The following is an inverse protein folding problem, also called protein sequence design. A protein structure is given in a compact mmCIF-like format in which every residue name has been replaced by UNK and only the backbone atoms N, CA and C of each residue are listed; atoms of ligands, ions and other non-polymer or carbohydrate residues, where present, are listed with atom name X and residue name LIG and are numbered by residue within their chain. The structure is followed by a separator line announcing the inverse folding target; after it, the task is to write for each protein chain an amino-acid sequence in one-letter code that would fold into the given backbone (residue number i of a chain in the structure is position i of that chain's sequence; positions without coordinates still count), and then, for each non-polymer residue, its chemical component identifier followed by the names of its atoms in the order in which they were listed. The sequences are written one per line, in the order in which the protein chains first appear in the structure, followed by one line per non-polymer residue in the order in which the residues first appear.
data_IF_588791783832
#
_entry.id   IF_588791783832
#
_cell.length_a   1.000
_cell.length_b   1.000
_cell.length_c   1.000
_cell.angle_alpha   90.00
_cell.angle_beta   90.00
_cell.angle_gamma   90.00
#
_symmetry.space_group_name_H-M   'P 1'
#
loop_
_entity.id
_entity.type
_entity.pdbx_description
1 polymer ?
#
# COMPACT_ATOMS: atom_id res chain seq x y z
N UNK A 1 31.97 -25.43 -46.57
CA UNK A 1 32.52 -24.84 -45.58
C UNK A 1 30.78 -24.68 -44.38
N UNK A 2 31.27 -25.06 -43.22
CA UNK A 2 30.36 -24.82 -42.46
C UNK A 2 30.76 -23.60 -41.94
N UNK A 3 29.72 -22.62 -41.81
CA UNK A 3 29.40 -21.52 -41.06
C UNK A 3 29.93 -21.62 -39.26
N UNK A 4 30.73 -20.70 -38.88
CA UNK A 4 30.82 -21.16 -37.62
C UNK A 4 29.22 -20.01 -37.15
N UNK A 5 28.75 -20.63 -35.80
CA UNK A 5 27.41 -19.79 -35.31
C UNK A 5 28.10 -18.87 -34.45
N UNK A 6 27.48 -17.62 -34.87
CA UNK A 6 27.39 -16.47 -34.34
C UNK A 6 26.49 -16.19 -33.04
N UNK A 7 26.86 -15.81 -31.89
CA UNK A 7 26.09 -15.70 -30.50
C UNK A 7 25.33 -14.46 -31.07
N UNK A 8 24.37 -14.10 -30.41
CA UNK A 8 23.21 -12.87 -30.43
C UNK A 8 23.92 -11.84 -30.03
N UNK A 9 24.57 -10.30 -30.16
CA UNK A 9 24.42 -9.78 -29.50
C UNK A 9 24.31 -8.65 -29.53
N UNK A 10 22.41 -8.25 -30.14
CA UNK A 10 21.91 -7.12 -29.68
C UNK A 10 20.76 -7.66 -30.27
N UNK A 11 19.74 -7.61 -29.44
CA UNK A 11 18.57 -7.29 -29.81
C UNK A 11 17.75 -6.19 -30.18
N UNK A 12 16.93 -6.10 -31.07
CA UNK A 12 16.39 -4.51 -31.14
C UNK A 12 14.89 -4.85 -31.25
N UNK A 13 14.71 -4.00 -30.54
CA UNK A 13 13.08 -4.14 -29.90
C UNK A 13 12.19 -2.91 -30.07
N UNK A 14 11.54 -3.43 -31.08
CA UNK A 14 10.36 -2.36 -31.92
C UNK A 14 8.72 -2.46 -31.93
N UNK A 15 7.80 -1.72 -31.49
CA UNK A 15 6.67 -1.59 -31.45
C UNK A 15 6.13 -0.52 -30.06
N UNK A 16 4.81 -0.80 -29.29
CA UNK A 16 4.34 -0.31 -29.03
C UNK A 16 3.55 -0.65 -27.96
N UNK A 17 4.05 -0.71 -26.41
CA UNK A 17 2.97 -1.16 -25.18
C UNK A 17 1.72 -0.85 -25.21
N UNK A 18 0.28 -1.26 -24.83
CA UNK A 18 -1.01 -0.99 -24.92
C UNK A 18 -0.65 -0.21 -23.34
N UNK A 19 -0.78 1.18 -23.42
CA UNK A 19 -1.13 1.87 -22.13
C UNK A 19 -2.95 1.87 -21.83
N UNK A 20 -3.60 1.12 -22.24
CA UNK A 20 -5.02 1.03 -21.95
C UNK A 20 -5.66 0.78 -20.87
N UNK A 21 -4.77 0.00 -20.11
CA UNK A 21 -4.87 -0.28 -18.52
C UNK A 21 -4.66 0.42 -17.49
N UNK A 22 -5.33 1.04 -16.90
CA UNK A 22 -4.41 1.71 -15.39
C UNK A 22 -4.44 1.18 -14.70
N UNK A 23 -3.13 1.94 -13.73
CA UNK A 23 -3.00 1.46 -12.34
C UNK A 23 -4.07 1.43 -11.34
N UNK A 24 -3.82 0.40 -10.56
CA UNK A 24 -5.41 0.86 -9.41
C UNK A 24 -4.32 0.42 -7.85
N UNK A 25 -5.08 1.61 -7.53
CA UNK A 25 -4.66 2.02 -5.60
C UNK A 25 -5.18 0.58 -4.87
N UNK A 26 -4.26 0.47 -4.20
CA UNK A 26 -4.92 -0.63 -3.27
C UNK A 26 -5.18 0.38 -2.14
N UNK A 27 -6.47 0.05 -1.95
CA UNK A 27 -6.81 0.71 -0.44
C UNK A 27 -7.63 -0.44 0.31
N UNK A 28 -6.90 -0.25 1.90
CA UNK A 28 -7.21 -1.30 3.01
C UNK A 28 -8.39 -0.48 3.91
N UNK A 29 -9.59 -0.94 3.96
CA UNK A 29 -10.24 -0.68 4.76
C UNK A 29 -11.15 -1.37 5.86
N UNK A 30 -11.26 -0.65 7.04
CA UNK A 30 -11.54 -1.11 8.23
C UNK A 30 -12.89 -2.02 8.05
N UNK A 31 -13.07 -3.36 8.65
CA UNK A 31 -14.99 -3.83 8.31
C UNK A 31 -15.39 -3.58 9.14
N UNK A 32 -15.77 -3.14 10.33
CA UNK A 32 -16.49 -2.40 10.61
C UNK A 32 -16.81 -0.89 10.78
N UNK A 33 -17.84 -0.41 11.27
CA UNK A 33 -18.06 1.10 11.35
C UNK A 33 -17.58 1.67 12.86
N UNK A 34 -16.95 2.74 13.17
CA UNK A 34 -16.92 3.17 14.05
C UNK A 34 -18.00 4.15 14.32
N UNK A 35 -18.57 3.82 15.27
CA UNK A 35 -20.13 4.90 15.75
C UNK A 35 -19.27 5.78 16.87
N UNK A 36 -20.06 6.84 16.76
CA UNK A 36 -19.96 7.80 18.26
C UNK A 36 -21.23 8.15 18.76
N UNK A 37 -21.59 7.88 19.69
CA UNK A 37 -22.88 8.56 20.57
C UNK A 37 -23.36 9.87 20.64
N UNK A 38 -22.71 10.79 20.63
CA UNK A 38 -22.30 12.29 20.70
C UNK A 38 -22.95 12.54 19.38
N UNK A 39 -22.42 11.78 18.50
CA UNK A 39 -22.60 12.50 17.21
C UNK A 39 -24.05 12.18 16.57
N UNK A 40 -24.68 13.90 15.49
CA UNK A 40 -25.60 13.25 15.55
C UNK A 40 -26.14 12.39 13.95
N UNK A 41 -25.04 11.79 13.42
CA UNK A 41 -25.19 10.55 12.70
C UNK A 41 -25.15 9.24 13.24
N UNK A 42 -24.85 9.37 14.48
CA UNK A 42 -24.34 7.82 15.08
C UNK A 42 -23.10 7.51 14.69
N UNK A 43 -22.53 8.32 13.38
CA UNK A 43 -21.32 7.95 13.25
C UNK A 43 -19.45 8.92 13.52
N UNK A 44 -18.87 7.90 13.83
CA UNK A 44 -17.12 8.94 14.09
C UNK A 44 -16.98 8.87 12.42
N UNK A 45 -16.18 10.38 13.19
CA UNK A 45 -15.32 11.80 12.32
C UNK A 45 -14.44 11.40 12.74
N UNK A 46 -13.32 12.45 11.77
CA UNK A 46 -12.18 12.79 12.36
C UNK A 46 -11.76 13.05 13.95
N UNK A 47 -13.04 14.47 14.34
CA UNK A 47 -12.94 14.73 15.59
C UNK A 47 -13.56 14.16 16.61
N UNK A 48 -14.28 12.59 16.01
CA UNK A 48 -14.82 11.93 17.34
C UNK A 48 -13.77 11.75 18.04
N UNK A 49 -14.08 12.04 19.83
CA UNK A 49 -12.76 11.49 20.83
C UNK A 49 -12.68 10.01 20.80
N UNK A 50 -12.05 9.06 20.83
CA UNK A 50 -11.43 8.27 20.88
C UNK A 50 -12.10 7.20 22.19
N UNK A 51 -12.39 8.16 23.48
CA UNK A 51 -13.20 7.71 24.43
C UNK A 51 -14.33 8.26 24.10
N UNK A 52 -15.02 8.66 23.55
CA UNK A 52 -16.42 8.64 22.34
C UNK A 52 -16.83 7.97 21.68
N UNK A 53 -15.77 7.11 21.20
CA UNK A 53 -16.44 5.86 20.25
C UNK A 53 -17.17 4.96 21.05
N UNK A 54 -18.31 4.09 20.40
CA UNK A 54 -19.18 3.26 20.60
C UNK A 54 -18.41 2.03 21.02
N UNK A 55 -17.58 1.14 19.76
CA UNK A 55 -16.73 0.81 20.39
C UNK A 55 -15.78 0.80 21.24
N UNK A 56 -15.44 1.84 22.49
CA UNK A 56 -15.02 1.70 23.36
C UNK A 56 -15.62 1.26 24.26
N UNK A 57 -15.10 0.27 24.85
CA UNK A 57 -15.19 -0.86 26.12
C UNK A 57 -15.21 0.05 27.60
N UNK A 58 -13.81 0.67 27.68
CA UNK A 58 -13.07 1.60 28.98
C UNK A 58 -13.02 1.99 28.02
N UNK A 59 -12.67 3.55 29.04
CA UNK A 59 -12.05 4.45 28.61
C UNK A 59 -10.80 4.41 29.23
N UNK A 60 -9.92 4.95 27.94
CA UNK A 60 -8.20 5.31 28.08
C UNK A 60 -8.22 6.16 29.10
N UNK A 61 -7.23 5.87 29.43
CA UNK A 61 -6.45 6.93 30.26
C UNK A 61 -4.95 7.42 30.16
N UNK A 62 -4.73 8.72 30.01
CA UNK A 62 -3.12 9.15 29.70
C UNK A 62 -2.14 8.15 29.97
N UNK A 63 -1.28 7.98 28.95
CA UNK A 63 -0.34 6.81 28.60
C UNK A 63 -0.92 5.49 28.38
N UNK A 64 -2.24 5.23 28.23
CA UNK A 64 -2.14 4.10 27.83
C UNK A 64 -1.76 4.31 26.11
N UNK A 65 -1.84 2.84 25.30
CA UNK A 65 -1.02 2.71 24.59
C UNK A 65 -2.42 1.79 23.17
N UNK A 66 -2.15 1.94 21.63
CA UNK A 66 -2.29 1.93 20.80
C UNK A 66 -1.43 0.98 20.01
N UNK A 67 -1.11 -0.28 19.82
CA UNK A 67 -0.23 -0.67 18.48
C UNK A 67 -1.15 -0.86 17.12
N UNK A 68 -0.03 -0.41 16.62
CA UNK A 68 -0.01 -0.54 14.95
C UNK A 68 1.02 -1.53 14.79
N UNK A 69 0.07 -2.20 13.77
CA UNK A 69 1.19 -3.29 13.22
C UNK A 69 0.37 -3.47 12.03
N UNK A 70 1.76 -4.00 10.62
CA UNK A 70 0.95 -4.16 9.43
C UNK A 70 2.14 -3.97 8.64
N UNK A 71 1.87 -3.88 7.40
CA UNK A 71 3.12 -3.64 6.10
C UNK A 71 2.90 -2.65 5.21
N UNK A 72 3.83 -1.98 5.09
CA UNK A 72 3.89 -1.17 3.80
C UNK A 72 3.53 -1.51 2.57
N UNK A 73 3.45 -0.33 1.65
CA UNK A 73 3.09 -1.22 -0.20
C UNK A 73 4.07 -2.12 -0.44
N UNK A 74 5.38 -1.36 0.43
CA UNK A 74 6.57 -2.09 -0.76
C UNK A 74 7.53 -3.48 0.27
N UNK A 75 6.06 -3.80 0.79
CA UNK A 75 6.24 -5.34 1.68
C UNK A 75 7.11 -4.87 3.31
N UNK A 76 7.61 -3.78 3.61
CA UNK A 76 8.31 -3.21 4.91
C UNK A 76 7.34 -3.21 6.29
N UNK A 77 8.06 -4.10 7.16
CA UNK A 77 6.89 -4.21 8.33
C UNK A 77 6.65 -2.97 8.94
N UNK A 78 5.52 -2.90 9.08
CA UNK A 78 5.17 -1.66 10.03
C UNK A 78 4.79 -2.05 11.71
N UNK A 79 5.16 -1.31 12.61
CA UNK A 79 5.60 -1.91 14.01
C UNK A 79 5.74 -0.53 14.78
N UNK A 80 4.41 0.35 15.17
CA UNK A 80 4.25 1.49 16.24
C UNK A 80 3.27 1.25 17.53
N UNK A 81 3.84 2.21 18.16
CA UNK A 81 2.90 2.50 19.18
C UNK A 81 2.42 4.13 19.13
N UNK A 82 0.72 3.76 19.16
CA UNK A 82 0.65 4.90 19.67
C UNK A 82 0.32 5.58 21.40
N UNK A 83 0.97 6.59 21.99
CA UNK A 83 0.45 6.82 22.94
C UNK A 83 -0.87 7.85 23.56
N UNK A 84 -1.85 6.90 24.20
CA UNK A 84 -3.42 7.96 24.07
C UNK A 84 -2.82 9.16 25.47
N UNK A 85 -3.35 10.67 24.81
CA UNK A 85 -3.73 11.72 25.26
C UNK A 85 -5.27 12.42 25.77
N UNK A 86 -5.36 13.19 26.59
CA UNK A 86 -6.52 13.50 27.21
C UNK A 86 -7.14 14.18 25.71
N UNK A 87 -8.25 13.82 25.32
CA UNK A 87 -9.35 14.43 24.27
C UNK A 87 -8.84 14.17 22.95
N UNK A 88 -7.58 12.84 22.72
CA UNK A 88 -7.43 12.76 21.71
C UNK A 88 -8.87 12.16 20.53
N UNK A 89 -8.27 12.24 19.38
CA UNK A 89 -9.29 12.14 18.35
C UNK A 89 -9.03 11.18 17.31
N UNK A 90 -10.05 10.37 16.70
CA UNK A 90 -10.04 9.31 15.36
C UNK A 90 -8.93 10.53 14.45
N UNK A 91 -8.88 11.24 14.06
CA UNK A 91 -7.60 12.26 14.14
C UNK A 91 -6.18 11.74 13.82
N UNK A 92 -6.02 12.55 15.20
CA UNK A 92 -4.98 11.98 16.22
C UNK A 92 -4.30 10.32 15.99
N UNK A 93 -4.89 9.46 16.27
CA UNK A 93 -4.83 7.92 16.12
C UNK A 93 -4.28 7.82 14.31
N UNK A 94 -5.20 8.55 13.36
CA UNK A 94 -5.06 8.85 11.79
C UNK A 94 -3.56 9.41 11.63
N UNK A 95 -3.18 9.94 12.29
CA UNK A 95 -2.09 11.05 12.08
C UNK A 95 -0.78 9.58 12.73
N UNK A 96 -1.05 9.14 13.27
CA UNK A 96 -0.07 8.26 13.99
C UNK A 96 0.17 6.79 13.06
N UNK A 97 -0.97 6.49 12.65
CA UNK A 97 -1.15 5.15 11.75
C UNK A 97 -0.28 6.04 10.27
N UNK A 98 -0.16 7.07 9.86
CA UNK A 98 0.35 7.74 8.40
C UNK A 98 1.84 7.83 8.86
N UNK A 99 2.02 8.53 9.64
CA UNK A 99 3.71 8.37 10.63
C UNK A 99 4.11 6.96 10.84
N UNK A 100 3.42 5.92 11.48
CA UNK A 100 3.79 4.50 11.53
C UNK A 100 4.71 4.07 10.07
N UNK A 101 3.50 4.67 8.85
CA UNK A 101 3.69 3.71 7.80
C UNK A 101 5.18 4.73 7.01
N UNK A 102 5.53 6.01 7.36
CA UNK A 102 6.28 7.11 7.02
C UNK A 102 6.25 7.29 5.68
N UNK A 103 7.50 7.63 5.03
CA UNK A 103 7.52 7.71 3.17
C UNK A 103 8.57 7.10 2.84
N UNK A 104 8.93 6.95 1.29
CA UNK A 104 9.74 6.64 0.46
C UNK A 104 10.92 7.19 0.84
N UNK A 105 12.13 6.75 1.17
CA UNK A 105 13.30 7.34 1.42
C UNK A 105 14.72 6.74 0.29
N UNK A 106 13.84 5.95 -0.84
CA UNK A 106 14.89 6.03 -1.88
C UNK A 106 13.44 6.07 -3.57
N UNK A 107 14.46 6.45 -4.07
CA UNK A 107 14.02 6.19 -5.34
C UNK A 107 13.66 7.20 -6.12
N UNK A 108 12.63 7.67 -7.26
CA UNK A 108 12.13 8.54 -8.09
C UNK A 108 10.75 8.48 -6.64
N UNK A 109 10.35 7.82 -6.12
CA UNK A 109 9.38 8.25 -4.96
C UNK A 109 9.62 9.03 -3.55
N UNK A 110 10.84 9.54 -3.92
CA UNK A 110 11.61 10.02 -2.08
C UNK A 110 10.96 10.67 -1.74
N UNK A 111 10.47 11.21 -1.06
CA UNK A 111 9.87 12.39 0.12
C UNK A 111 7.97 11.81 0.04
N UNK A 112 7.62 11.19 -0.67
CA UNK A 112 5.75 10.87 -1.10
C UNK A 112 5.72 10.02 0.08
N UNK A 113 5.01 10.28 0.88
CA UNK A 113 4.09 9.16 2.17
C UNK A 113 3.53 8.18 1.35
N UNK A 114 4.02 6.43 2.06
CA UNK A 114 3.62 5.21 1.87
C UNK A 114 1.67 5.51 1.22
N UNK A 115 1.29 5.78 2.17
CA UNK A 115 -0.15 5.73 2.67
C UNK A 115 -0.43 7.20 2.64
N UNK A 116 -2.12 7.28 2.65
CA UNK A 116 -3.11 8.22 3.03
C UNK A 116 -4.19 7.33 3.82
N UNK A 117 -3.95 7.94 5.01
CA UNK A 117 -5.44 7.72 6.00
C UNK A 117 -6.31 8.50 6.06
N UNK A 118 -7.69 8.47 5.78
CA UNK A 118 -8.95 8.97 6.37
C UNK A 118 -10.11 8.36 6.76
N UNK A 119 -10.99 8.34 7.36
CA UNK A 119 -12.79 8.37 7.27
C UNK A 119 -13.40 8.49 6.48
N UNK A 120 -14.22 7.19 6.38
CA UNK A 120 -15.08 7.86 4.80
C UNK A 120 -16.38 8.20 6.21
N UNK A 121 -17.56 8.61 4.93
CA UNK A 121 -18.67 8.52 5.28
C UNK A 121 -19.57 8.06 5.84
N UNK A 122 -18.74 6.54 6.34
CA UNK A 122 -19.23 5.33 6.68
C UNK A 122 -18.87 5.29 7.99
N UNK A 123 -17.95 6.48 8.28
CA UNK A 123 -17.14 5.94 10.01
C UNK A 123 -16.58 4.87 9.77
N UNK A 124 -15.51 4.56 8.27
CA UNK A 124 -14.59 3.47 8.58
C UNK A 124 -13.41 4.05 8.44
N UNK A 125 -12.15 3.55 8.76
CA UNK A 125 -11.16 3.71 8.72
C UNK A 125 -10.57 3.44 7.66
N UNK A 126 -9.64 3.98 6.18
CA UNK A 126 -9.55 3.94 5.01
C UNK A 126 -7.84 3.79 4.87
N UNK A 127 -6.88 3.22 4.62
CA UNK A 127 -5.52 3.44 3.81
C UNK A 127 -5.60 3.10 2.75
N UNK A 128 -5.54 4.52 1.78
CA UNK A 128 -4.79 4.57 0.37
C UNK A 128 -3.43 4.51 0.02
N UNK A 129 -2.94 3.70 -0.70
CA UNK A 129 -1.77 3.66 -1.02
C UNK A 129 -1.24 4.63 -1.83
N UNK A 130 -0.69 5.57 -1.60
CA UNK A 130 0.04 6.73 -2.23
C UNK A 130 0.27 6.66 -4.29
N UNK A 131 1.28 5.43 -3.82
CA UNK A 131 1.77 4.80 -5.19
C UNK A 131 0.59 3.66 -5.81
N UNK A 132 0.11 3.85 -7.31
CA UNK A 132 -0.69 2.71 -7.73
C UNK A 132 0.14 1.74 -8.38
N UNK A 133 -0.58 0.33 -7.99
CA UNK A 133 0.09 -0.79 -8.52
C UNK A 133 -0.09 -1.74 -7.37
N UNK A 134 1.02 -2.52 -7.52
CA UNK A 134 0.43 -3.86 -7.06
C UNK A 134 1.08 -3.48 -5.39
N UNK A 135 0.64 -4.04 -3.94
CA UNK A 135 0.88 -3.94 -2.89
C UNK A 135 0.58 -4.62 -1.80
N UNK A 136 1.22 -5.17 -1.24
CA UNK A 136 1.07 -5.48 0.24
C UNK A 136 0.66 -5.27 1.91
N UNK A 137 0.06 -3.76 1.36
CA UNK A 137 -0.01 -2.83 2.63
C UNK A 137 -1.36 -3.99 3.18
N UNK A 138 -1.39 -4.03 4.78
CA UNK A 138 -1.85 -4.10 5.54
C UNK A 138 -1.95 -3.41 7.07
N UNK A 139 -3.00 -3.75 7.72
CA UNK A 139 -3.16 -2.58 9.02
C UNK A 139 -3.60 -3.65 10.21
N UNK A 140 -3.40 -3.71 11.37
CA UNK A 140 -4.25 -4.16 12.45
C UNK A 140 -3.21 -2.70 13.76
N UNK A 141 -4.97 -2.67 14.10
CA UNK A 141 -4.93 -1.72 15.43
C UNK A 141 -5.29 -2.89 16.80
N UNK A 142 -4.33 -2.72 17.58
CA UNK A 142 -4.96 -3.19 19.03
C UNK A 142 -4.26 -2.37 20.14
N UNK A 143 -5.43 -2.87 21.60
CA UNK A 143 -4.87 -2.24 22.89
C UNK A 143 -3.27 -2.23 23.24
N UNK A 144 -2.70 -1.70 23.70
CA UNK A 144 -1.17 -2.15 24.09
C UNK A 144 -1.71 -3.10 25.32
N UNK A 145 -0.32 -3.46 26.17
CA UNK A 145 -0.82 -4.40 27.10
C UNK A 145 -0.29 -3.84 28.74
N UNK A 146 -1.48 -4.08 29.02
CA UNK A 146 -1.36 -3.30 30.89
C UNK A 146 -2.05 -1.68 30.47
N UNK A 147 -2.89 -1.65 29.06
CA UNK A 147 -3.94 -0.53 29.17
C UNK A 147 -4.94 -0.90 30.42
N UNK A 148 -5.61 0.56 30.75
CA UNK A 148 -6.64 0.68 31.67
C UNK A 148 -8.00 0.73 30.66
N UNK A 149 -7.92 1.03 29.35
CA UNK A 149 -8.53 1.22 28.98
C UNK A 149 -8.61 0.21 27.69
N UNK A 150 -10.14 0.27 26.97
CA UNK A 150 -10.13 -0.75 25.44
C UNK A 150 -11.01 -0.44 24.52
N UNK A 151 -10.71 -0.62 23.42
CA UNK A 151 -11.66 -0.53 22.29
C UNK A 151 -11.59 -1.48 21.45
N UNK A 152 -12.63 -1.87 21.04
CA UNK A 152 -12.45 -3.56 19.86
C UNK A 152 -12.62 -2.61 18.47
N UNK A 153 -11.45 -2.85 18.49
CA UNK A 153 -10.82 -2.28 16.43
C UNK A 153 -11.50 -3.35 15.81
N UNK A 154 -12.06 -3.09 14.63
CA UNK A 154 -12.54 -3.93 13.77
C UNK A 154 -10.95 -4.56 12.79
N UNK A 155 -11.18 -5.43 12.27
CA UNK A 155 -10.41 -6.08 11.03
C UNK A 155 -9.78 -5.31 10.47
N UNK A 156 -9.05 -4.93 9.22
CA UNK A 156 -8.90 -4.12 7.57
C UNK A 156 -9.01 -5.47 7.15
N UNK A 157 -9.39 -5.45 6.06
CA UNK A 157 -8.78 -6.03 4.39
C UNK A 157 -8.82 -4.79 3.05
N UNK A 158 -8.72 -5.50 2.25
CA UNK A 158 -8.61 -4.91 1.05
C UNK A 158 -9.71 -4.53 0.17
N UNK A 159 -10.80 -3.62 0.06
CA UNK A 159 -11.70 -3.17 -0.58
C UNK A 159 -10.93 -3.03 -1.81
N UNK A 160 -9.91 -2.61 -2.01
CA UNK A 160 -9.54 -2.25 -3.37
C UNK A 160 -8.64 -3.24 -3.35
N UNK A 161 -7.70 -4.04 -3.99
CA UNK A 161 -6.56 -4.23 -4.80
C UNK A 161 -5.68 -3.83 -5.49
N UNK A 162 -4.28 -3.80 -5.27
CA UNK A 162 -3.88 -2.70 -6.20
C UNK A 162 -3.34 -3.72 -7.49
N UNK A 163 -3.46 -2.99 -8.13
CA UNK A 163 -2.75 -3.92 -9.94
C UNK A 163 -1.59 -3.14 -10.71
N UNK A 164 -0.83 -3.48 -11.05
CA UNK A 164 -0.03 -3.55 -11.98
C UNK A 164 -0.21 -3.95 -13.08
N UNK A 165 -0.33 -3.32 -14.54
CA UNK A 165 -0.60 -4.04 -15.89
C UNK A 165 0.93 -4.67 -16.14
N UNK A 166 0.94 -5.68 -17.13
CA UNK A 166 1.67 -6.40 -17.86
C UNK A 166 1.69 -6.68 -19.12
N UNK A 167 2.90 -6.96 -19.84
CA UNK A 167 2.41 -7.32 -21.27
C UNK A 167 3.81 -7.90 -21.02
N UNK A 168 4.06 -9.27 -21.69
CA UNK A 168 4.80 -10.50 -21.51
C UNK A 168 5.42 -10.76 -23.36
N UNK A 169 6.52 -10.85 -23.96
CA UNK A 169 6.74 -11.23 -25.11
C UNK A 169 7.90 -12.01 -25.24
N UNK A 170 8.21 -13.57 -25.96
CA UNK A 170 9.34 -13.94 -26.09
C UNK A 170 10.19 -13.57 -27.38
N UNK A 171 11.55 -14.05 -27.37
CA UNK A 171 12.28 -13.95 -28.47
C UNK A 171 13.52 -14.82 -28.37
N UNK A 172 14.19 -15.38 -29.52
CA UNK A 172 14.92 -16.28 -29.10
C UNK A 172 16.57 -16.41 -29.63
N UNK A 173 17.47 -16.11 -28.22
CA UNK A 173 18.93 -15.75 -28.42
C UNK A 173 19.70 -17.38 -28.99
N UNK A 174 21.07 -16.93 -29.71
CA UNK A 174 21.88 -17.90 -29.84
C UNK A 174 23.03 -17.64 -28.83
N UNK A 175 23.57 -18.74 -28.41
CA UNK A 175 24.63 -18.80 -27.62
C UNK A 175 25.40 -19.26 -28.91
N UNK A 176 27.33 -18.99 -28.55
CA UNK A 176 28.33 -19.18 -29.09
C UNK A 176 28.55 -20.11 -30.08
N UNK A 177 27.87 -21.46 -29.73
CA UNK A 177 27.85 -22.97 -30.05
C UNK A 177 26.87 -23.33 -30.89
N UNK A 178 25.98 -22.32 -31.06
CA UNK A 178 24.67 -21.95 -31.98
C UNK A 178 23.94 -22.77 -31.17
N UNK A 179 23.43 -23.18 -30.15
CA UNK A 179 22.24 -23.40 -29.25
C UNK A 179 21.70 -22.33 -29.32
N UNK A 180 19.90 -22.34 -28.87
CA UNK A 180 19.07 -21.87 -29.47
C UNK A 180 18.59 -21.60 -27.76
N UNK A 181 18.16 -20.46 -27.30
CA UNK A 181 17.27 -20.07 -25.75
C UNK A 181 16.52 -19.27 -25.86
N UNK A 182 15.43 -19.11 -25.47
CA UNK A 182 13.95 -19.02 -25.28
C UNK A 182 14.04 -17.91 -23.95
N UNK A 183 13.94 -16.73 -24.22
CA UNK A 183 14.08 -15.13 -23.41
C UNK A 183 12.85 -14.70 -23.07
N UNK A 184 11.97 -14.65 -21.87
CA UNK A 184 10.42 -14.01 -21.57
C UNK A 184 11.22 -12.35 -21.64
N UNK A 185 10.25 -11.25 -21.98
CA UNK A 185 10.49 -10.30 -21.58
C UNK A 185 9.24 -9.95 -20.93
N UNK A 186 9.07 -9.38 -19.63
CA UNK A 186 8.12 -8.85 -19.49
C UNK A 186 8.03 -7.20 -18.76
N UNK A 187 7.10 -6.55 -19.38
CA UNK A 187 6.76 -5.21 -18.91
C UNK A 187 5.85 -4.59 -18.05
N UNK A 188 6.10 -4.06 -17.06
CA UNK A 188 5.60 -3.77 -15.52
C UNK A 188 4.98 -2.40 -15.69
N UNK A 189 3.78 -2.13 -15.87
CA UNK A 189 3.35 -0.34 -15.92
C UNK A 189 3.94 0.28 -14.27
N UNK A 190 4.72 1.41 -14.71
CA UNK A 190 5.12 1.54 -13.27
C UNK A 190 3.68 2.89 -12.68
N UNK A 191 3.83 3.26 -11.82
CA UNK A 191 3.26 4.80 -11.39
C UNK A 191 4.10 5.77 -11.42
N UNK A 192 3.24 6.81 -12.34
CA UNK A 192 3.69 8.08 -12.51
C UNK A 192 3.42 9.15 -12.27
N UNK A 193 4.29 10.48 -11.09
CA UNK A 193 3.76 11.52 -10.56
C UNK A 193 3.22 12.04 -12.06
N UNK A 194 2.17 13.02 -11.56
CA UNK A 194 1.46 14.21 -12.32
C UNK A 194 2.18 14.97 -13.06
N UNK A 195 2.10 14.69 -15.06
CA UNK A 195 3.01 15.06 -15.56
C UNK A 195 4.11 14.28 -16.00
N UNK A 196 4.03 12.99 -15.85
CA UNK A 196 5.03 12.28 -15.89
C UNK A 196 4.62 11.51 -17.40
N UNK A 197 5.79 11.09 -18.40
CA UNK A 197 5.60 10.22 -19.08
C UNK A 197 5.04 8.74 -18.51
N UNK A 198 4.41 7.91 -18.82
CA UNK A 198 4.03 6.48 -18.82
C UNK A 198 5.88 6.01 -18.89
N UNK A 199 5.99 5.07 -17.51
CA UNK A 199 7.03 4.27 -17.52
C UNK A 199 6.41 3.07 -16.81
N UNK A 200 7.90 2.20 -17.96
CA UNK A 200 7.47 0.92 -17.97
C UNK A 200 8.93 0.56 -17.02
N UNK A 201 8.74 -1.00 -16.08
CA UNK A 201 10.13 -1.62 -15.30
C UNK A 201 9.81 -3.40 -16.60
N UNK A 202 11.26 -3.15 -17.02
CA UNK A 202 11.41 -4.34 -17.95
C UNK A 202 12.08 -5.42 -17.25
N UNK A 203 11.94 -6.79 -17.09
CA UNK A 203 11.97 -7.95 -16.39
C UNK A 203 12.78 -8.95 -17.81
N UNK A 204 13.88 -9.73 -17.69
CA UNK A 204 14.03 -10.53 -18.92
C UNK A 204 14.27 -11.95 -18.20
N UNK A 205 13.83 -13.12 -18.64
CA UNK A 205 13.93 -14.19 -17.78
C UNK A 205 14.29 -15.26 -18.97
N UNK A 206 14.91 -16.35 -18.37
CA UNK A 206 15.22 -17.18 -19.60
C UNK A 206 14.91 -18.63 -19.15
#
# INVERSE_FOLDING_TARGET
VVSAAVATRNVFLSGNINAGVDLVQNVVEMQGQLTDDTSETGKATAASTLNGLGQNTTDYVVGDTIVITGTGPDGAAVNATYTFQAGDTVQSLMNAIQTAYGSYTEGRYTGQNKVTVDIDEKGKIQLSDVIHGDSETSLTLADGVGNTGATSFAQFSASTSGFSPTSSTSFVVFDAQGGSHEMNMTFTKQYTLDNEEPLWSVTIDS
#
